data_IF_226179265928
#
_entry.id   IF_226179265928
#
_cell.length_a   1.000
_cell.length_b   1.000
_cell.length_c   1.000
_cell.angle_alpha   90.00
_cell.angle_beta   90.00
_cell.angle_gamma   90.00
#
_symmetry.space_group_name_H-M   'P 1'
#
loop_
_entity.id
_entity.type
_entity.pdbx_description
1 polymer ?
#
# COMPACT_ATOMS: atom_id res chain seq x y z
N UNK A 1 16.29 0.97 2.35
CA UNK A 1 15.04 0.24 2.64
C UNK A 1 14.01 0.38 1.44
N UNK A 2 14.20 -1.36 0.82
CA UNK A 2 13.41 -0.57 -0.19
C UNK A 2 11.83 -1.34 0.24
N UNK A 3 11.06 -0.81 0.68
CA UNK A 3 9.78 -1.12 1.36
C UNK A 3 8.77 -1.11 0.08
N UNK A 4 8.22 -2.05 -0.81
CA UNK A 4 7.75 -2.90 -1.47
C UNK A 4 6.43 -3.70 -0.18
N UNK A 5 5.38 -2.53 -0.07
CA UNK A 5 4.88 -3.28 0.87
C UNK A 5 3.63 -4.13 0.31
N UNK A 6 3.65 -5.66 0.53
CA UNK A 6 2.76 -6.04 -0.31
C UNK A 6 1.00 -6.67 0.51
N UNK A 7 0.49 -6.26 -0.40
CA UNK A 7 -0.66 -6.86 0.34
C UNK A 7 -0.71 -8.32 0.77
N UNK A 8 -1.35 -8.41 2.21
CA UNK A 8 -1.59 -10.27 2.56
C UNK A 8 -3.01 -10.69 2.55
N UNK A 9 -4.26 -9.57 1.84
CA UNK A 9 -5.29 -10.55 1.56
C UNK A 9 -5.78 -9.82 0.36
N UNK A 10 -6.55 -10.61 -0.72
CA UNK A 10 -7.02 -9.82 -1.42
C UNK A 10 -8.27 -9.56 -0.93
N UNK A 11 -8.78 -8.11 -1.55
CA UNK A 11 -9.73 -7.03 -1.40
C UNK A 11 -10.83 -7.55 -1.82
N UNK A 12 -10.83 -8.66 -2.82
CA UNK A 12 -12.03 -9.07 -2.88
C UNK A 12 -12.54 -10.53 -2.47
N UNK A 13 -11.64 -11.29 -2.45
CA UNK A 13 -11.88 -12.75 -1.71
C UNK A 13 -11.95 -12.97 -0.20
N UNK A 14 -10.51 -12.37 0.22
CA UNK A 14 -9.95 -12.49 1.68
C UNK A 14 -8.81 -13.63 1.42
N UNK A 15 -8.44 -13.99 0.05
CA UNK A 15 -7.52 -14.74 0.10
C UNK A 15 -6.01 -14.19 -0.10
N UNK A 16 -5.26 -15.01 0.40
CA UNK A 16 -3.62 -14.73 0.98
C UNK A 16 -2.76 -15.03 -0.72
N UNK A 17 -3.36 -15.68 -1.79
CA UNK A 17 -2.55 -15.86 -2.87
C UNK A 17 -2.34 -14.91 -3.66
N UNK A 18 -2.26 -13.66 -3.39
CA UNK A 18 -1.73 -12.95 -4.01
C UNK A 18 0.00 -12.57 -4.96
N UNK A 19 -0.14 -12.35 -5.81
CA UNK A 19 1.31 -12.03 -6.95
C UNK A 19 1.28 -10.88 -7.42
N UNK A 20 2.75 -10.28 -7.38
CA UNK A 20 2.50 -8.84 -8.73
C UNK A 20 2.26 -9.34 -10.29
N UNK A 21 1.39 -9.05 -10.34
CA UNK A 21 1.04 -9.19 -12.04
C UNK A 21 2.27 -8.12 -13.21
N UNK A 22 2.89 -9.16 -13.92
CA UNK A 22 3.68 -8.18 -14.97
C UNK A 22 2.98 -7.90 -16.23
N UNK A 23 1.24 -8.00 -16.05
CA UNK A 23 0.85 -7.79 -16.93
C UNK A 23 0.83 -6.09 -17.33
N UNK A 24 0.95 -5.13 -16.34
CA UNK A 24 0.90 -3.81 -16.17
C UNK A 24 2.39 -3.31 -16.34
N UNK A 25 2.77 -4.07 -17.47
CA UNK A 25 4.07 -3.52 -18.51
C UNK A 25 4.30 -1.55 -17.86
N UNK A 26 5.02 -1.90 -17.14
CA UNK A 26 5.54 -0.25 -16.71
C UNK A 26 4.99 0.25 -15.82
N UNK A 27 3.97 -0.45 -14.82
CA UNK A 27 2.75 0.52 -14.20
C UNK A 27 3.30 -0.81 -12.97
N UNK A 28 4.09 0.13 -11.80
CA UNK A 28 4.00 -0.76 -10.63
C UNK A 28 3.31 -0.77 -9.74
N UNK A 29 3.18 -1.46 -9.17
CA UNK A 29 1.75 -1.66 -7.84
C UNK A 29 0.48 -2.73 -8.44
N UNK A 30 0.76 -3.07 -9.57
CA UNK A 30 0.06 -4.07 -10.36
C UNK A 30 0.06 -5.61 -9.28
N UNK A 31 -1.65 -6.12 -8.90
CA UNK A 31 -1.28 -7.26 -8.40
C UNK A 31 -2.12 -8.20 -9.04
N UNK A 32 -2.49 -9.66 -8.40
CA UNK A 32 -3.07 -10.32 -9.32
C UNK A 32 -3.47 -11.76 -8.21
N UNK A 33 -5.00 -12.14 -7.95
CA UNK A 33 -5.46 -12.49 -6.54
C UNK A 33 -5.85 -14.43 -7.48
N UNK A 34 -5.11 -15.78 -7.68
CA UNK A 34 -5.27 -16.35 -7.99
C UNK A 34 -6.19 -17.20 -7.48
N UNK A 35 -6.99 -17.10 -6.53
CA UNK A 35 -7.61 -18.01 -6.07
C UNK A 35 -9.31 -17.54 -6.68
N UNK A 36 -9.66 -15.89 -7.23
CA UNK A 36 -10.70 -15.55 -7.55
C UNK A 36 -10.39 -14.66 -9.22
N UNK A 37 -9.01 -14.79 -9.36
CA UNK A 37 -8.57 -14.53 -10.94
C UNK A 37 -9.17 -12.97 -11.10
N UNK A 38 -8.46 -11.78 -10.07
CA UNK A 38 -8.83 -10.69 -10.38
C UNK A 38 -7.29 -10.15 -10.42
N UNK A 39 -7.49 -8.92 -10.79
CA UNK A 39 -6.48 -7.89 -10.79
C UNK A 39 -6.77 -6.87 -10.68
N UNK A 40 -5.54 -6.40 -9.93
CA UNK A 40 -6.01 -4.99 -9.24
C UNK A 40 -4.21 -3.81 -9.04
N UNK A 41 -4.44 -2.89 -9.00
CA UNK A 41 -3.82 -1.63 -8.72
C UNK A 41 -3.56 -0.88 -7.52
N UNK A 42 -2.42 -1.21 -6.70
CA UNK A 42 -2.10 -0.68 -5.33
C UNK A 42 -1.58 0.59 -5.60
N UNK A 43 -1.60 2.46 -4.87
CA UNK A 43 -0.84 3.04 -4.82
C UNK A 43 -0.64 3.75 -3.40
N UNK A 44 0.80 3.74 -2.71
CA UNK A 44 1.10 4.65 -2.08
C UNK A 44 0.26 5.99 -1.93
N UNK A 45 -0.72 6.36 -1.52
CA UNK A 45 -0.86 7.96 -1.36
C UNK A 45 0.08 8.79 -0.14
N UNK A 46 0.96 8.61 0.69
CA UNK A 46 1.30 9.07 1.78
C UNK A 46 0.40 8.95 2.94
N UNK A 47 1.20 9.37 4.28
CA UNK A 47 0.32 9.57 5.63
C UNK A 47 -0.58 10.23 5.62
N UNK A 48 -1.34 9.91 6.36
CA UNK A 48 -2.79 10.47 6.39
C UNK A 48 -2.40 11.56 8.10
N UNK A 49 -2.88 12.73 8.05
CA UNK A 49 -2.17 13.90 8.57
C UNK A 49 -3.10 13.47 10.30
N UNK A 50 -4.34 12.01 10.13
CA UNK A 50 -4.75 11.72 11.49
C UNK A 50 -3.88 10.98 12.29
N UNK A 51 -3.02 10.92 11.91
CA UNK A 51 -1.79 9.73 12.86
C UNK A 51 -0.71 10.56 13.13
N UNK A 52 -0.37 11.63 12.51
CA UNK A 52 1.16 12.31 12.92
C UNK A 52 0.74 13.40 13.76
N UNK A 53 0.51 13.02 15.06
CA UNK A 53 0.84 14.08 15.80
C UNK A 53 1.35 15.28 15.55
N UNK A 54 1.64 16.23 15.31
CA UNK A 54 2.98 17.66 15.34
C UNK A 54 3.42 17.39 16.81
N UNK A 55 4.54 17.54 16.52
CA UNK A 55 5.45 17.66 18.06
C UNK A 55 5.43 19.30 17.84
N UNK A 56 4.19 19.95 18.50
CA UNK A 56 4.41 21.47 18.48
C UNK A 56 5.30 21.48 19.59
N UNK A 57 6.64 21.77 18.90
CA UNK A 57 8.44 21.88 19.82
C UNK A 57 7.69 22.83 20.29
N UNK A 58 7.02 23.31 21.16
CA UNK A 58 6.78 24.84 22.00
C UNK A 58 8.60 25.44 22.27
N UNK A 59 8.87 26.24 22.04
CA UNK A 59 10.10 27.32 21.71
C UNK A 59 9.26 28.10 22.65
N UNK A 60 9.07 28.20 24.10
CA UNK A 60 9.42 29.13 24.91
C UNK A 60 11.16 29.69 24.99
N UNK A 61 11.56 30.59 24.47
CA UNK A 61 12.18 31.24 24.36
C UNK A 61 11.76 33.00 25.35
N UNK A 62 12.12 33.24 26.59
CA UNK A 62 12.02 33.79 27.59
C UNK A 62 13.01 35.21 26.93
#
# INVERSE_FOLDING_TARGET
MSERAAPFYCPYCGDEDLRPSEAAEGRHGAWECAACSRAFQLKFLGLLSRGAKRSDSGGAQI
#
